data_IF_311273805236
#
_entry.id   IF_311273805236
#
_cell.length_a   1.000
_cell.length_b   1.000
_cell.length_c   1.000
_cell.angle_alpha   90.00
_cell.angle_beta   90.00
_cell.angle_gamma   90.00
#
_symmetry.space_group_name_H-M   'P 1'
#
loop_
_entity.id
_entity.type
_entity.pdbx_description
1 polymer ?
#
# COMPACT_ATOMS: atom_id res chain seq x y z
N UNK A 1 -7.29 -19.44 30.79
CA UNK A 1 -7.93 -18.44 29.64
C UNK A 1 -6.91 -17.19 30.24
N UNK A 2 -5.82 -16.76 29.56
CA UNK A 2 -4.99 -15.86 30.29
C UNK A 2 -4.47 -14.70 28.81
N UNK A 3 -5.30 -14.37 27.77
CA UNK A 3 -5.23 -13.59 27.06
C UNK A 3 -4.62 -12.41 27.74
N UNK A 4 -3.63 -11.34 28.05
CA UNK A 4 -3.53 -10.36 28.15
C UNK A 4 -4.52 -9.53 27.64
N UNK A 5 -4.80 -8.40 28.49
CA UNK A 5 -5.89 -7.22 28.01
C UNK A 5 -4.82 -6.40 27.09
N UNK A 6 -5.19 -6.36 25.69
CA UNK A 6 -4.37 -5.30 24.95
C UNK A 6 -4.91 -4.33 24.70
N UNK A 7 -2.97 -3.34 25.17
CA UNK A 7 -3.77 -1.77 25.37
C UNK A 7 -4.54 -1.40 24.33
N UNK A 8 -5.66 -0.70 24.89
CA UNK A 8 -6.61 0.53 24.14
C UNK A 8 -6.01 1.34 22.95
N UNK A 9 -6.22 1.22 21.89
CA UNK A 9 -5.77 1.87 20.95
C UNK A 9 -6.71 2.71 20.81
N UNK A 10 -6.35 4.26 20.11
CA UNK A 10 -6.73 5.42 20.30
C UNK A 10 -8.05 5.53 20.91
N UNK A 11 -8.39 6.25 21.70
CA UNK A 11 -9.59 6.88 21.86
C UNK A 11 -10.21 7.70 20.90
N UNK A 12 -11.28 6.47 20.01
CA UNK A 12 -11.98 7.50 19.18
C UNK A 12 -13.11 7.53 19.38
N UNK A 13 -13.92 8.70 19.03
CA UNK A 13 -15.15 9.16 19.76
C UNK A 13 -16.20 7.66 18.98
N UNK A 14 -17.36 8.10 19.90
CA UNK A 14 -18.30 7.15 19.25
C UNK A 14 -18.73 7.86 17.84
N UNK A 15 -18.49 6.65 17.00
CA UNK A 15 -18.70 6.25 15.59
C UNK A 15 -17.41 6.53 14.34
N UNK A 16 -16.27 7.37 15.43
CA UNK A 16 -15.18 7.06 14.50
C UNK A 16 -14.15 5.60 14.31
N UNK A 17 -13.43 5.43 13.32
CA UNK A 17 -12.71 4.39 13.45
C UNK A 17 -11.55 4.42 13.00
N UNK A 18 -10.36 3.70 13.34
CA UNK A 18 -8.98 3.76 12.28
C UNK A 18 -9.21 3.11 10.50
N UNK A 19 -8.95 3.73 9.89
CA UNK A 19 -9.21 3.09 8.65
C UNK A 19 -8.14 2.85 8.12
N UNK A 20 -7.33 2.90 8.56
CA UNK A 20 -5.46 2.65 7.53
C UNK A 20 -4.42 2.97 8.57
N UNK A 21 -3.65 2.22 8.65
CA UNK A 21 -2.13 2.29 9.42
C UNK A 21 -1.14 1.93 8.40
N UNK A 22 -0.07 2.44 8.93
CA UNK A 22 0.69 2.12 8.31
C UNK A 22 2.28 2.37 9.43
N UNK A 23 3.89 1.77 8.88
CA UNK A 23 4.54 2.18 9.33
C UNK A 23 5.57 2.19 8.46
N UNK A 24 6.32 3.36 8.99
CA UNK A 24 7.25 4.38 8.05
C UNK A 24 7.91 5.26 8.87
N UNK A 25 9.44 5.86 8.25
CA UNK A 25 10.52 6.27 8.55
C UNK A 25 9.88 7.43 8.49
N UNK A 26 10.54 8.58 9.67
CA UNK A 26 10.08 10.17 9.65
C UNK A 26 10.21 10.66 8.52
N UNK A 27 11.55 10.85 7.87
CA UNK A 27 11.49 11.01 6.41
C UNK A 27 11.03 10.90 5.73
N UNK A 28 10.06 9.26 5.03
CA UNK A 28 9.82 9.30 4.12
C UNK A 28 8.53 10.39 3.63
N UNK A 29 8.73 10.36 2.60
CA UNK A 29 7.21 10.98 2.01
C UNK A 29 5.89 10.45 1.58
N UNK A 30 5.06 10.89 2.18
CA UNK A 30 3.48 10.18 1.75
C UNK A 30 2.98 11.19 0.84
N UNK A 31 2.52 10.54 -0.15
CA UNK A 31 0.99 11.14 -1.16
C UNK A 31 -0.37 11.02 -0.33
N UNK A 32 -1.01 12.14 -0.37
CA UNK A 32 -2.45 12.60 0.11
C UNK A 32 -3.25 12.60 -1.07
N UNK A 33 -4.05 11.55 -1.38
CA UNK A 33 -4.97 11.61 -2.99
C UNK A 33 -6.44 12.26 -2.48
N UNK A 34 -7.06 13.34 -2.59
CA UNK A 34 -8.23 13.94 -1.98
C UNK A 34 -9.28 13.70 -3.23
N UNK A 35 -10.85 13.28 -2.67
CA UNK A 35 -11.57 12.96 -3.63
C UNK A 35 -12.23 13.75 -4.62
N UNK A 36 -11.58 15.38 -4.05
CA UNK A 36 -11.56 16.51 -5.59
C UNK A 36 -10.37 16.06 -6.61
N UNK A 37 -9.80 14.95 -6.55
CA UNK A 37 -8.85 14.77 -7.60
C UNK A 37 -7.03 15.54 -7.19
N UNK A 38 -7.00 16.29 -6.06
CA UNK A 38 -5.53 16.92 -6.04
C UNK A 38 -4.67 16.01 -5.33
N UNK A 39 -3.83 16.11 -5.59
CA UNK A 39 -2.48 15.54 -4.51
C UNK A 39 -1.67 16.29 -3.72
N UNK A 40 -1.43 15.80 -2.44
CA UNK A 40 -0.89 16.75 -1.29
C UNK A 40 0.61 15.79 -1.04
N UNK A 41 1.78 16.54 -0.69
CA UNK A 41 2.68 15.51 -0.39
C UNK A 41 3.47 16.33 0.97
N UNK A 42 3.70 15.43 1.77
CA UNK A 42 4.55 15.66 3.36
C UNK A 42 5.31 14.66 3.77
N UNK A 43 6.02 14.75 4.42
CA UNK A 43 6.97 14.25 5.29
C UNK A 43 6.14 14.10 6.49
N UNK A 44 7.13 12.53 6.65
CA UNK A 44 5.72 11.40 8.76
C UNK A 44 6.38 13.10 9.13
N UNK A 45 7.34 13.33 9.05
CA UNK A 45 8.44 14.65 10.63
C UNK A 45 6.81 15.24 10.41
N UNK A 46 6.19 15.82 9.36
CA UNK A 46 5.62 17.31 9.73
C UNK A 46 4.10 16.61 9.90
N UNK A 47 3.67 15.52 9.83
CA UNK A 47 2.79 15.24 10.81
C UNK A 47 2.59 15.14 12.50
N UNK A 48 1.48 15.51 12.88
CA UNK A 48 1.37 16.08 14.52
C UNK A 48 1.74 14.72 15.32
N UNK A 49 2.57 14.72 15.83
CA UNK A 49 2.98 13.69 16.96
C UNK A 49 2.35 13.80 18.37
N UNK A 50 1.74 12.20 18.25
CA UNK A 50 0.34 12.18 19.08
C UNK A 50 0.41 10.41 20.09
N UNK A 51 0.27 10.85 21.38
CA UNK A 51 0.21 9.60 21.79
C UNK A 51 -0.74 8.57 21.30
N UNK A 52 -1.07 7.00 21.49
CA UNK A 52 -1.79 6.33 21.17
C UNK A 52 -2.86 6.63 21.76
N UNK A 53 -3.56 7.59 22.75
CA UNK A 53 -4.84 8.19 23.11
C UNK A 53 -5.02 9.38 22.39
N UNK A 54 -4.11 10.07 21.80
CA UNK A 54 -4.11 11.11 21.17
C UNK A 54 -5.07 10.98 19.81
N UNK A 55 -6.09 12.30 19.68
CA UNK A 55 -6.94 12.43 18.85
C UNK A 55 -6.55 12.45 17.46
N UNK A 56 -5.17 12.86 17.38
CA UNK A 56 -4.66 13.41 15.71
C UNK A 56 -4.95 14.97 16.09
N UNK A 57 -4.46 15.62 14.72
CA UNK A 57 -4.95 17.07 14.23
C UNK A 57 -5.74 16.45 12.71
N UNK A 58 -7.03 16.83 12.60
CA UNK A 58 -7.54 17.24 11.47
C UNK A 58 -6.54 17.35 10.49
N UNK A 59 -6.78 16.71 8.85
CA UNK A 59 -6.50 16.76 8.00
C UNK A 59 -6.26 18.20 7.20
N UNK A 60 -7.19 18.67 6.88
CA UNK A 60 -8.18 20.33 6.37
C UNK A 60 -7.02 21.76 6.91
N UNK A 61 -6.31 21.01 8.71
CA UNK A 61 -5.52 22.17 8.97
C UNK A 61 -3.94 21.72 8.85
N UNK A 62 -3.65 20.95 7.97
CA UNK A 62 -2.33 20.36 7.39
C UNK A 62 -2.15 20.59 5.91
N UNK A 63 -3.40 20.39 5.23
CA UNK A 63 -3.40 20.36 3.80
C UNK A 63 -4.34 21.35 3.18
N UNK A 64 -4.07 21.97 2.64
CA UNK A 64 -5.03 23.14 1.55
C UNK A 64 -6.09 22.79 1.06
N UNK A 65 -6.77 21.91 1.29
CA UNK A 65 -8.26 21.59 1.46
C UNK A 65 -9.21 22.18 1.28
N UNK A 66 -10.07 21.97 -0.09
CA UNK A 66 -11.28 23.04 -0.18
C UNK A 66 -12.41 22.65 0.81
N UNK A 67 -13.41 23.58 0.71
CA UNK A 67 -14.94 22.92 1.29
C UNK A 67 -15.45 22.00 0.91
N UNK A 68 -15.92 20.60 1.65
CA UNK A 68 -16.12 19.36 1.65
C UNK A 68 -14.93 18.88 0.84
N UNK A 69 -14.07 18.99 0.79
CA UNK A 69 -13.23 17.91 -0.35
C UNK A 69 -12.00 16.92 1.24
N UNK A 70 -12.31 15.92 0.96
CA UNK A 70 -11.75 15.23 2.16
C UNK A 70 -10.34 14.30 1.33
N UNK A 71 -9.58 13.31 2.02
CA UNK A 71 -8.21 12.69 1.70
C UNK A 71 -9.24 10.87 1.35
N UNK A 72 -8.85 11.00 0.10
CA UNK A 72 -9.20 9.14 -0.40
C UNK A 72 -8.45 8.37 -0.29
N UNK A 73 -6.97 8.54 -0.50
CA UNK A 73 -6.00 7.85 -0.60
C UNK A 73 -4.85 8.19 0.21
N UNK A 74 -4.25 7.45 0.89
CA UNK A 74 -2.84 7.76 1.51
C UNK A 74 -1.83 6.56 0.76
N UNK A 75 -0.86 7.48 0.18
CA UNK A 75 0.15 6.51 -0.58
C UNK A 75 1.29 7.16 0.03
N UNK A 76 2.02 6.15 0.87
CA UNK A 76 3.61 6.32 1.45
C UNK A 76 4.24 6.18 -0.19
N UNK A 77 5.45 6.79 -0.14
CA UNK A 77 6.36 6.34 -1.37
C UNK A 77 7.49 5.83 -0.77
N UNK A 78 8.71 5.00 -1.26
CA UNK A 78 9.47 3.77 -1.18
C UNK A 78 10.25 5.31 -0.41
N UNK A 79 11.09 4.65 1.25
CA UNK A 79 11.93 5.31 1.45
C UNK A 79 13.29 5.05 1.25
N UNK A 80 13.88 5.34 -0.37
CA UNK A 80 15.21 4.70 -0.42
C UNK A 80 16.26 6.15 -0.33
N UNK A 81 17.49 5.74 0.03
CA UNK A 81 18.29 7.13 0.43
C UNK A 81 18.53 7.20 -1.13
N UNK A 82 18.48 6.88 -2.04
CA UNK A 82 18.69 6.76 -3.62
C UNK A 82 18.00 7.63 -3.85
N UNK A 83 16.50 7.73 -3.66
CA UNK A 83 15.48 8.66 -4.40
C UNK A 83 15.90 10.04 -3.73
N UNK A 84 16.07 10.63 -5.65
CA UNK A 84 16.35 12.23 -5.18
C UNK A 84 15.53 12.93 -4.37
N UNK A 85 15.85 14.05 -3.06
CA UNK A 85 15.40 14.90 -2.58
C UNK A 85 14.80 15.85 -3.75
N UNK A 86 14.12 15.85 -4.54
CA UNK A 86 13.50 16.88 -5.12
C UNK A 86 13.67 18.31 -4.33
N UNK A 87 14.61 19.15 -4.40
CA UNK A 87 14.72 20.22 -4.08
C UNK A 87 13.83 21.29 -4.58
N UNK A 88 13.20 22.06 -4.26
CA UNK A 88 12.28 23.41 -5.11
C UNK A 88 13.33 23.99 -6.17
N UNK A 89 13.81 23.14 -6.81
CA UNK A 89 14.93 24.25 -7.67
C UNK A 89 14.25 24.12 -9.22
N UNK A 90 14.45 24.98 -10.03
CA UNK A 90 14.46 25.00 -11.89
C UNK A 90 13.74 23.92 -12.46
N UNK A 91 13.00 24.24 -13.40
CA UNK A 91 12.24 23.32 -14.15
C UNK A 91 12.82 22.28 -14.75
N UNK A 92 13.90 22.78 -15.21
CA UNK A 92 14.86 21.75 -15.96
C UNK A 92 15.60 20.73 -15.00
N UNK A 93 15.78 21.17 -13.38
CA UNK A 93 16.09 20.20 -12.60
C UNK A 93 15.12 19.38 -11.82
N UNK A 94 14.17 19.48 -12.02
CA UNK A 94 12.65 18.89 -11.87
C UNK A 94 12.80 17.77 -12.78
N UNK A 95 13.10 17.47 -13.93
CA UNK A 95 12.73 16.90 -14.90
C UNK A 95 13.66 15.89 -15.06
N UNK A 96 14.96 15.77 -14.93
CA UNK A 96 16.31 15.27 -14.15
C UNK A 96 16.31 14.35 -13.01
N UNK A 97 15.45 14.86 -12.00
CA UNK A 97 15.15 14.35 -10.55
C UNK A 97 14.18 13.44 -11.01
N UNK A 98 12.72 13.57 -11.79
CA UNK A 98 12.08 12.94 -11.98
C UNK A 98 11.99 11.94 -12.53
N UNK A 99 13.34 11.70 -13.47
CA UNK A 99 13.63 10.17 -14.39
C UNK A 99 14.39 9.86 -13.45
N UNK A 100 15.42 10.12 -12.61
CA UNK A 100 16.18 9.20 -11.67
C UNK A 100 14.98 8.75 -10.49
N UNK A 101 14.08 9.59 -10.41
CA UNK A 101 13.04 8.87 -9.19
C UNK A 101 12.32 7.66 -9.84
N UNK A 102 12.27 7.84 -11.18
CA UNK A 102 11.44 6.86 -11.64
C UNK A 102 11.90 5.79 -12.22
N UNK A 103 13.20 5.72 -12.49
CA UNK A 103 13.95 4.20 -12.32
C UNK A 103 14.22 3.83 -10.94
N UNK A 104 14.57 4.80 -9.76
CA UNK A 104 14.55 3.93 -8.51
C UNK A 104 12.99 3.43 -8.40
N UNK A 105 11.87 4.01 -8.03
CA UNK A 105 10.68 3.51 -8.40
C UNK A 105 10.34 2.25 -9.12
N UNK A 106 10.69 2.12 -10.10
CA UNK A 106 10.84 0.87 -11.08
C UNK A 106 11.62 -0.24 -10.46
N UNK A 107 13.03 0.35 -10.33
CA UNK A 107 13.60 -0.88 -9.40
C UNK A 107 13.07 -0.87 -8.35
N UNK A 108 12.05 -0.59 -7.32
CA UNK A 108 11.75 -0.86 -6.09
C UNK A 108 10.60 -1.68 -6.59
N UNK A 109 9.74 -1.43 -7.37
CA UNK A 109 8.37 -1.86 -7.91
C UNK A 109 8.68 -3.38 -8.57
N UNK A 110 10.09 -3.63 -9.04
CA UNK A 110 10.27 -4.66 -9.94
C UNK A 110 9.70 -4.62 -11.37
N UNK A 111 10.18 -3.37 -12.02
CA UNK A 111 9.57 -3.31 -13.32
C UNK A 111 8.65 -1.66 -13.19
N UNK A 112 7.95 -1.57 -14.03
CA UNK A 112 7.15 -0.09 -14.60
C UNK A 112 6.42 0.32 -12.91
N UNK A 113 6.65 1.52 -12.43
CA UNK A 113 5.99 1.47 -11.17
C UNK A 113 4.70 3.03 -11.84
N UNK A 114 3.61 1.94 -11.61
CA UNK A 114 2.16 2.81 -12.12
C UNK A 114 1.54 2.70 -10.96
N UNK A 115 0.32 4.45 -10.99
CA UNK A 115 -0.54 4.11 -10.25
C UNK A 115 -1.72 4.16 -11.04
N UNK A 116 -2.67 3.40 -10.64
CA UNK A 116 -4.20 3.88 -11.01
C UNK A 116 -5.50 4.15 -10.17
N UNK A 117 -6.00 5.31 -10.78
CA UNK A 117 -7.12 5.65 -10.21
C UNK A 117 -8.20 5.24 -10.93
N UNK A 118 -9.58 5.37 -9.69
CA UNK A 118 -10.56 5.12 -10.04
C UNK A 118 -11.54 6.12 -9.66
N UNK A 119 -12.67 6.40 -10.47
CA UNK A 119 -13.71 7.59 -9.96
C UNK A 119 -15.16 7.14 -9.76
N UNK A 120 -16.39 7.17 -8.97
CA UNK A 120 -17.20 6.92 -8.57
C UNK A 120 -18.09 6.88 -9.92
N UNK A 121 -17.99 7.49 -10.59
CA UNK A 121 -18.78 7.52 -11.67
C UNK A 121 -17.86 6.08 -13.15
N UNK A 122 -17.12 5.61 -12.32
CA UNK A 122 -16.57 4.38 -12.90
C UNK A 122 -15.69 4.43 -14.14
N UNK A 123 -14.85 6.07 -14.40
CA UNK A 123 -14.00 6.30 -14.55
C UNK A 123 -12.86 5.98 -14.19
N UNK A 124 -11.33 5.46 -14.88
CA UNK A 124 -10.32 4.64 -14.30
C UNK A 124 -8.92 5.04 -15.21
N UNK A 125 -8.01 5.40 -14.76
CA UNK A 125 -6.54 6.71 -15.48
C UNK A 125 -5.14 5.97 -15.21
N UNK A 126 -4.25 5.28 -15.81
CA UNK A 126 -3.16 5.11 -15.56
C UNK A 126 -2.33 6.05 -15.88
N UNK A 127 -1.33 6.18 -14.72
CA UNK A 127 0.01 6.97 -14.62
C UNK A 127 1.64 6.62 -14.25
N UNK A 128 2.28 6.88 -14.70
CA UNK A 128 3.83 6.74 -13.96
C UNK A 128 3.35 7.28 -12.71
N UNK A 129 4.14 6.41 -11.46
CA UNK A 129 4.14 6.89 -10.30
C UNK A 129 5.21 8.44 -10.22
N UNK A 130 6.04 8.15 -10.96
CA UNK A 130 7.39 9.58 -11.26
C UNK A 130 6.69 10.75 -11.29
N UNK A 131 5.05 10.72 -11.81
CA UNK A 131 4.39 11.95 -12.53
C UNK A 131 4.03 12.60 -11.19
N UNK A 132 4.00 12.04 -10.02
CA UNK A 132 3.31 13.00 -8.75
C UNK A 132 5.05 12.79 -7.43
N UNK A 133 6.05 12.26 -8.02
CA UNK A 133 7.44 12.82 -6.59
C UNK A 133 7.59 13.88 -6.54
N UNK A 134 7.40 14.97 -7.63
CA UNK A 134 7.30 15.88 -7.53
C UNK A 134 6.08 16.89 -7.10
N UNK A 135 5.38 17.51 -6.05
CA UNK A 135 4.17 18.17 -5.65
C UNK A 135 4.72 19.03 -4.46
N UNK A 136 4.06 20.49 -5.32
CA UNK A 136 4.37 21.12 -4.47
C UNK A 136 3.76 21.57 -3.11
N UNK A 137 3.97 22.47 -2.48
CA UNK A 137 3.04 22.95 -0.82
C UNK A 137 1.66 23.12 -1.26
N UNK A 138 1.57 23.85 -2.39
CA UNK A 138 -0.23 23.79 -2.88
C UNK A 138 -0.50 22.82 -3.33
N UNK A 139 -0.11 21.87 -3.14
CA UNK A 139 -1.04 20.85 -3.88
C UNK A 139 -0.57 20.78 -5.58
N UNK A 140 -0.80 19.25 -6.38
CA UNK A 140 -1.41 19.13 -8.01
C UNK A 140 -1.87 18.58 -8.08
N UNK A 141 -2.88 19.10 -8.91
CA UNK A 141 -3.47 18.01 -9.93
C UNK A 141 -3.71 16.95 -10.44
N UNK A 142 -4.05 15.89 -9.43
CA UNK A 142 -3.78 14.42 -9.90
C UNK A 142 -4.76 13.89 -11.21
N UNK A 143 -6.11 14.66 -10.94
CA UNK A 143 -7.07 13.78 -12.01
C UNK A 143 -8.33 15.44 -11.96
N UNK A 144 -8.57 15.58 -13.22
CA UNK A 144 -9.75 16.08 -13.65
C UNK A 144 -10.55 15.43 -13.42
N UNK A 145 -11.97 15.70 -12.28
CA UNK A 145 -13.38 14.80 -12.58
C UNK A 145 -14.32 15.91 -12.87
N UNK A 146 -14.92 14.68 -14.02
CA UNK A 146 -16.39 15.67 -13.97
C UNK A 146 -17.05 15.89 -13.10
N UNK A 147 -18.50 17.03 -13.54
CA UNK A 147 -19.38 17.49 -12.71
C UNK A 147 -20.07 16.43 -12.25
N UNK A 148 -19.89 16.65 -10.79
CA UNK A 148 -20.38 15.53 -9.52
C UNK A 148 -19.72 13.91 -9.78
N UNK A 149 -18.64 14.11 -10.12
CA UNK A 149 -17.75 13.09 -9.90
C UNK A 149 -16.73 13.41 -8.61
N UNK A 150 -16.03 11.46 -8.23
CA UNK A 150 -15.16 12.12 -7.47
C UNK A 150 -14.23 11.11 -7.45
N UNK A 151 -13.03 11.45 -6.84
CA UNK A 151 -12.01 10.43 -6.77
C UNK A 151 -12.63 9.17 -5.65
N UNK A 152 -12.73 7.93 -6.19
CA UNK A 152 -13.05 6.70 -5.03
C UNK A 152 -11.16 6.22 -4.44
N UNK A 153 -10.00 6.05 -5.16
CA UNK A 153 -9.09 5.65 -4.89
C UNK A 153 -7.61 5.90 -5.55
N UNK A 154 -6.56 5.59 -5.64
CA UNK A 154 -5.82 5.89 -6.20
C UNK A 154 -4.73 4.23 -5.75
N UNK A 155 -4.41 3.20 -6.18
CA UNK A 155 -3.34 2.32 -5.81
C UNK A 155 -2.03 2.21 -6.82
N UNK A 156 -0.49 2.06 -6.21
CA UNK A 156 0.37 1.68 -6.64
C UNK A 156 -0.30 0.19 -7.73
N UNK A 157 0.77 0.31 -8.97
CA UNK A 157 0.14 -1.10 -9.21
C UNK A 157 1.33 -1.19 -10.83
N UNK A 158 1.87 -2.48 -11.42
CA UNK A 158 2.31 -2.51 -12.26
C UNK A 158 1.81 -3.14 -13.50
N UNK A 159 2.53 -2.96 -14.65
CA UNK A 159 1.61 -3.55 -16.20
C UNK A 159 0.92 -4.87 -15.63
N UNK A 160 1.63 -5.62 -15.46
CA UNK A 160 1.19 -7.31 -14.78
C UNK A 160 -0.17 -7.33 -14.48
N UNK A 161 -0.55 -6.52 -13.28
CA UNK A 161 -1.34 -6.33 -12.51
C UNK A 161 -2.68 -6.39 -12.83
N UNK A 162 -3.91 -7.05 -12.35
CA UNK A 162 -5.32 -6.30 -12.26
C UNK A 162 -5.73 -4.98 -11.43
N UNK A 163 -6.50 -4.70 -11.80
CA UNK A 163 -7.83 -3.42 -11.40
C UNK A 163 -8.90 -4.47 -11.44
N UNK A 164 -9.73 -4.53 -9.82
CA UNK A 164 -10.69 -4.68 -9.21
C UNK A 164 -11.71 -3.60 -9.49
N UNK A 165 -12.84 -3.02 -9.81
CA UNK A 165 -13.67 -2.09 -9.17
C UNK A 165 -14.81 -2.92 -9.07
N UNK A 166 -15.96 -2.29 -7.36
CA UNK A 166 -16.93 -2.91 -6.82
C UNK A 166 -18.03 -1.56 -6.73
N UNK A 167 -19.14 -1.80 -7.18
CA UNK A 167 -19.99 -1.19 -7.18
C UNK A 167 -20.60 -0.94 -5.72
N UNK A 168 -21.30 0.12 -5.42
CA UNK A 168 -22.48 -0.08 -4.48
C UNK A 168 -23.89 -1.08 -4.68
N UNK A 169 -24.14 -1.18 -6.12
CA UNK A 169 -25.42 -2.61 -6.33
C UNK A 169 -24.36 -3.86 -6.24
N UNK A 170 -23.20 -3.67 -5.90
CA UNK A 170 -23.02 -5.27 -5.48
C UNK A 170 -22.38 -5.65 -7.08
N UNK A 171 -22.33 -5.08 -8.33
CA UNK A 171 -21.40 -5.14 -9.20
C UNK A 171 -19.55 -4.92 -9.48
N UNK A 172 -19.22 -6.15 -9.99
CA UNK A 172 -17.93 -6.00 -10.17
C UNK A 172 -17.15 -6.32 -11.58
N UNK A 173 -16.59 -5.63 -11.96
CA UNK A 173 -15.59 -5.94 -13.51
C UNK A 173 -13.94 -6.03 -12.49
N UNK A 174 -13.37 -6.96 -13.31
CA UNK A 174 -11.81 -7.26 -13.26
C UNK A 174 -11.40 -6.89 -15.11
N UNK A 175 -10.24 -6.06 -14.98
CA UNK A 175 -9.55 -6.35 -16.39
C UNK A 175 -7.93 -5.95 -16.11
N UNK A 176 -7.08 -6.33 -16.98
CA UNK A 176 -5.35 -5.88 -17.28
C UNK A 176 -5.34 -4.24 -16.93
N UNK A 177 -4.22 -4.13 -15.86
CA UNK A 177 -3.85 -2.80 -15.66
C UNK A 177 -3.42 -2.13 -16.48
N UNK A 178 -2.44 -3.27 -17.87
CA UNK A 178 -2.24 -2.97 -19.06
C UNK A 178 -3.12 -2.60 -20.44
N UNK A 179 -4.62 -2.88 -20.04
CA UNK A 179 -5.42 -2.24 -21.16
C UNK A 179 -5.98 -0.97 -20.59
N UNK A 180 -5.58 -0.64 -19.92
CA UNK A 180 -5.49 0.90 -19.62
C UNK A 180 -4.24 1.80 -20.10
N UNK A 181 -5.09 2.28 -21.30
CA UNK A 181 -3.52 3.56 -22.07
C UNK A 181 -2.57 4.27 -21.11
N UNK A 182 -1.69 4.41 -21.02
CA UNK A 182 -0.92 5.10 -19.61
C UNK A 182 -1.07 6.71 -20.79
N UNK A 183 -1.16 7.34 -19.73
CA UNK A 183 -1.67 9.24 -19.58
C UNK A 183 -0.42 9.88 -19.61
N UNK A 184 -0.53 10.50 -20.27
CA UNK A 184 1.15 11.64 -20.06
C UNK A 184 0.41 13.13 -19.53
N UNK A 185 -0.56 13.10 -19.88
CA UNK A 185 -1.51 14.66 -18.95
C UNK A 185 -2.18 14.22 -18.05
N UNK A 186 -1.87 15.54 -16.96
CA UNK A 186 -3.14 15.71 -15.86
C UNK A 186 -3.81 15.76 -16.33
N UNK A 187 -4.87 16.43 -17.04
CA UNK A 187 -5.99 17.26 -17.59
C UNK A 187 -7.15 16.38 -17.85
N UNK A 188 -6.89 14.90 -18.19
CA UNK A 188 -8.34 14.39 -18.18
C UNK A 188 -8.32 13.50 -17.38
N UNK A 189 -9.91 13.14 -17.26
CA UNK A 189 -10.65 12.14 -16.80
C UNK A 189 -10.68 10.87 -16.50
N UNK A 190 -9.68 10.25 -17.34
CA UNK A 190 -9.42 9.08 -17.77
C UNK A 190 -10.08 8.16 -18.94
N UNK A 191 -10.94 7.19 -18.84
CA UNK A 191 -11.75 6.21 -19.82
C UNK A 191 -12.20 5.03 -18.60
N UNK A 192 -13.52 4.80 -19.00
CA UNK A 192 -14.44 3.98 -18.92
C UNK A 192 -13.51 2.62 -18.27
N UNK A 193 -13.77 2.19 -17.14
CA UNK A 193 -13.50 1.58 -16.58
C UNK A 193 -14.67 0.19 -16.46
N UNK A 194 -15.42 0.67 -15.38
CA UNK A 194 -16.70 0.13 -15.10
C UNK A 194 -18.03 0.49 -16.41
N UNK A 195 -19.28 0.14 -16.36
CA UNK A 195 -20.41 0.82 -16.81
C UNK A 195 -21.51 0.86 -15.78
N UNK A 196 -21.73 1.59 -15.32
CA UNK A 196 -22.74 1.75 -14.23
C UNK A 196 -24.28 2.15 -14.65
N UNK A 197 -25.29 1.62 -14.21
CA UNK A 197 -26.31 1.66 -14.80
C UNK A 197 -26.79 2.69 -13.12
N UNK A 198 -28.18 3.49 -13.92
CA UNK A 198 -29.00 4.33 -12.65
C UNK A 198 -27.82 5.73 -12.02
N UNK A 199 -28.20 5.08 -10.71
CA UNK A 199 -27.25 5.86 -9.83
C UNK A 199 -26.50 4.85 -9.01
N UNK A 200 -25.91 3.68 -9.30
CA UNK A 200 -24.83 3.09 -9.28
C UNK A 200 -23.71 3.91 -9.07
N UNK A 201 -22.53 3.58 -8.71
CA UNK A 201 -21.44 4.22 -8.52
C UNK A 201 -20.06 3.20 -7.86
N UNK A 202 -18.87 3.36 -8.42
CA UNK A 202 -17.63 2.50 -8.01
C UNK A 202 -18.17 2.99 -6.37
N UNK A 203 -17.57 2.21 -5.35
CA UNK A 203 -17.36 2.03 -3.84
C UNK A 203 -15.66 1.89 -3.81
N UNK A 204 -15.28 0.80 -3.97
CA UNK A 204 -13.97 0.56 -4.12
C UNK A 204 -13.49 -0.14 -5.15
N UNK A 205 -11.53 0.58 -5.19
CA UNK A 205 -10.88 -0.37 -6.22
C UNK A 205 -10.02 -1.17 -5.33
N UNK A 206 -8.96 -2.43 -5.96
CA UNK A 206 -8.47 -3.38 -5.89
C UNK A 206 -7.80 -3.12 -6.73
N UNK A 207 -6.06 -3.80 -6.41
CA UNK A 207 -5.13 -3.98 -7.56
C UNK A 207 -4.72 -5.44 -7.26
N UNK A 208 -5.22 -6.56 -7.81
CA UNK A 208 -4.77 -8.27 -7.72
C UNK A 208 -3.42 -7.93 -8.32
N UNK A 209 -1.87 -8.36 -7.43
CA UNK A 209 -0.89 -8.62 -7.88
C UNK A 209 -0.97 -9.95 -8.50
N UNK A 210 -0.27 -10.21 -9.49
CA UNK A 210 0.02 -11.37 -10.08
C UNK A 210 1.54 -12.00 -9.45
N UNK A 211 1.88 -13.15 -9.30
CA UNK A 211 2.90 -13.75 -9.12
C UNK A 211 3.62 -15.34 -9.89
N UNK A 212 4.23 -14.69 -10.60
CA UNK A 212 4.70 -16.17 -11.01
C UNK A 212 5.14 -17.19 -10.36
N UNK A 213 5.34 -18.53 -9.76
CA UNK A 213 5.73 -19.01 -9.33
C UNK A 213 5.81 -20.36 -9.59
N UNK A 214 6.78 -21.38 -9.77
CA UNK A 214 6.46 -22.64 -10.61
C UNK A 214 6.10 -23.24 -9.37
N UNK A 215 5.73 -24.65 -9.53
CA UNK A 215 4.73 -25.70 -9.10
C UNK A 215 5.57 -26.08 -7.76
N UNK A 216 7.19 -26.62 -8.03
CA UNK A 216 8.09 -26.60 -6.90
C UNK A 216 8.68 -25.50 -5.56
N UNK A 217 8.46 -24.17 -6.12
CA UNK A 217 9.34 -23.15 -5.15
C UNK A 217 7.66 -23.37 -4.20
N UNK A 218 6.76 -23.41 -5.23
CA UNK A 218 4.89 -23.04 -4.38
C UNK A 218 4.99 -24.16 -3.16
N UNK A 219 5.69 -25.86 -3.56
CA UNK A 219 5.10 -26.42 -2.64
C UNK A 219 5.99 -26.50 -1.69
N UNK A 220 7.46 -26.25 -1.87
CA UNK A 220 8.67 -25.95 -0.96
C UNK A 220 8.11 -24.34 0.33
N UNK A 221 7.85 -23.80 -0.15
CA UNK A 221 7.24 -22.42 0.46
C UNK A 221 5.91 -22.84 1.37
N UNK A 222 4.68 -23.76 0.89
CA UNK A 222 3.85 -24.33 2.04
C UNK A 222 4.36 -25.14 2.96
N UNK A 223 5.34 -26.01 2.84
CA UNK A 223 5.94 -26.72 3.77
C UNK A 223 7.25 -25.73 4.71
N UNK A 224 7.32 -24.64 4.03
CA UNK A 224 8.76 -23.68 4.89
C UNK A 224 7.60 -22.90 5.97
N UNK A 225 6.64 -22.51 5.30
CA UNK A 225 5.58 -22.13 5.79
C UNK A 225 4.99 -22.45 7.29
N UNK A 226 4.62 -23.71 7.26
CA UNK A 226 3.86 -24.62 7.96
C UNK A 226 5.27 -24.82 9.22
N UNK A 227 6.81 -25.27 8.38
CA UNK A 227 7.76 -25.18 9.80
C UNK A 227 7.78 -23.70 10.38
N UNK A 228 7.98 -22.65 9.54
CA UNK A 228 8.25 -21.17 10.10
C UNK A 228 7.50 -20.79 11.05
N UNK A 229 5.99 -21.52 11.47
CA UNK A 229 5.03 -21.34 11.60
C UNK A 229 5.20 -22.47 13.45
N UNK A 230 5.53 -23.78 13.79
CA UNK A 230 6.20 -24.34 14.26
C UNK A 230 7.24 -23.81 15.27
N UNK A 231 8.37 -23.37 13.87
CA UNK A 231 9.55 -23.11 14.52
C UNK A 231 9.56 -21.39 15.74
N UNK A 232 8.58 -20.57 14.62
CA UNK A 232 8.73 -19.49 15.80
C UNK A 232 7.11 -19.74 17.05
N UNK A 233 6.26 -20.78 17.04
CA UNK A 233 5.86 -21.04 18.33
C UNK A 233 6.85 -21.94 19.62
N UNK A 234 7.82 -22.54 19.10
CA UNK A 234 8.42 -23.24 19.42
C UNK A 234 9.70 -21.99 20.13
N UNK A 235 10.09 -20.95 19.55
CA UNK A 235 10.68 -19.97 20.19
C UNK A 235 10.42 -19.02 21.01
N UNK A 236 8.96 -18.44 20.77
CA UNK A 236 8.23 -18.27 21.77
C UNK A 236 7.74 -19.15 23.03
N UNK A 237 7.41 -20.12 23.04
CA UNK A 237 7.57 -21.07 24.10
C UNK A 237 8.77 -21.48 24.86
N UNK A 238 9.82 -21.51 24.09
CA UNK A 238 11.24 -21.41 25.22
C UNK A 238 11.76 -20.25 25.83
N UNK A 239 10.98 -19.04 25.40
CA UNK A 239 11.01 -17.87 25.42
C UNK A 239 10.44 -17.60 27.02
N UNK A 240 9.14 -17.62 26.56
CA UNK A 240 7.95 -17.96 27.99
C UNK A 240 7.73 -18.98 28.94
N UNK A 241 8.65 -20.03 29.10
CA UNK A 241 8.74 -20.88 29.85
C UNK A 241 7.42 -22.13 29.79
N UNK A 242 6.55 -21.85 28.03
CA UNK A 242 5.23 -22.05 28.05
C UNK A 242 5.31 -23.38 27.10
N UNK A 243 4.49 -24.04 26.84
CA UNK A 243 4.32 -25.38 25.90
C UNK A 243 4.13 -24.12 24.18
N UNK A 244 4.41 -24.73 23.56
CA UNK A 244 4.55 -24.70 22.54
C UNK A 244 2.76 -25.11 21.26
N UNK A 245 2.45 -23.80 20.80
CA UNK A 245 0.94 -24.17 20.37
C UNK A 245 1.24 -23.60 19.13
N UNK A 246 0.42 -24.66 18.00
CA UNK A 246 0.21 -24.27 16.23
C UNK A 246 -0.99 -24.84 16.10
N UNK A 247 -2.07 -24.09 15.36
CA UNK A 247 -3.12 -25.00 15.38
C UNK A 247 -3.96 -25.24 16.28
N UNK A 248 -4.08 -24.47 17.43
CA UNK A 248 -4.83 -25.10 18.38
C UNK A 248 -4.51 -26.27 19.36
N UNK A 249 -3.36 -26.68 18.37
CA UNK A 249 -2.43 -27.96 19.03
C UNK A 249 -1.41 -28.03 19.77
N UNK A 250 -1.07 -28.73 20.63
CA UNK A 250 0.24 -28.67 21.30
C UNK A 250 1.04 -29.26 20.60
N UNK A 251 2.47 -28.71 20.61
CA UNK A 251 3.44 -29.25 19.42
C UNK A 251 4.03 -30.10 19.88
N UNK A 252 4.58 -31.02 19.62
CA UNK A 252 5.70 -31.83 20.44
C UNK A 252 7.28 -30.82 20.50
N UNK A 253 7.50 -31.30 21.96
CA UNK A 253 8.70 -30.81 22.89
C UNK A 253 9.99 -31.17 21.62
N UNK A 254 10.78 -30.13 20.90
CA UNK A 254 11.60 -30.12 20.01
C UNK A 254 12.98 -29.78 20.99
N UNK A 255 14.02 -30.59 20.78
CA UNK A 255 15.20 -30.32 21.56
C UNK A 255 15.75 -29.05 20.92
N UNK A 256 16.65 -28.19 21.88
CA UNK A 256 17.28 -27.15 21.36
C UNK A 256 18.05 -27.04 20.14
N UNK A 257 18.93 -28.20 19.98
CA UNK A 257 19.94 -28.12 19.06
C UNK A 257 19.20 -28.72 17.82
N UNK A 258 17.98 -28.92 17.83
CA UNK A 258 17.70 -29.53 16.13
C UNK A 258 16.75 -28.42 15.29
N UNK A 259 16.29 -27.27 16.35
CA UNK A 259 16.30 -26.16 15.54
C UNK A 259 16.81 -25.11 14.94
N UNK A 260 16.31 -24.54 13.99
CA UNK A 260 17.36 -23.67 13.13
C UNK A 260 17.71 -22.23 13.66
N UNK A 261 18.68 -21.96 13.32
CA UNK A 261 19.34 -21.45 14.13
C UNK A 261 18.70 -19.53 13.77
N UNK A 262 18.36 -19.47 12.19
CA UNK A 262 17.20 -17.93 12.28
C UNK A 262 16.32 -18.77 10.96
N UNK A 263 15.87 -17.87 10.23
CA UNK A 263 15.24 -18.02 9.41
C UNK A 263 15.59 -18.31 8.00
N UNK A 264 16.82 -18.12 7.72
CA UNK A 264 17.47 -18.69 6.49
C UNK A 264 17.71 -19.73 6.44
N UNK A 265 18.51 -20.63 7.44
CA UNK A 265 18.45 -21.95 8.12
C UNK A 265 17.38 -22.63 7.66
N UNK A 266 16.13 -22.22 8.06
CA UNK A 266 15.16 -22.33 8.05
C UNK A 266 14.43 -22.70 6.36
N UNK A 267 14.70 -22.01 5.87
CA UNK A 267 14.25 -21.81 4.41
C UNK A 267 15.35 -22.65 3.36
N UNK A 268 16.75 -22.69 3.79
CA UNK A 268 17.83 -23.24 3.18
C UNK A 268 17.19 -24.95 3.29
N UNK A 269 16.95 -25.51 4.33
CA UNK A 269 15.83 -26.81 4.83
C UNK A 269 14.72 -27.09 3.56
N UNK A 270 14.47 -26.06 2.98
CA UNK A 270 13.07 -25.88 1.83
C UNK A 270 13.46 -26.03 0.71
N UNK A 271 14.43 -25.94 0.38
CA UNK A 271 15.62 -25.47 -1.33
C UNK A 271 15.25 -23.87 -1.25
N UNK A 272 14.37 -22.93 -0.53
CA UNK A 272 14.31 -21.87 -0.35
C UNK A 272 15.28 -21.19 -0.37
N UNK A 273 16.07 -19.98 -1.22
CA UNK A 273 16.75 -18.72 -0.30
C UNK A 273 16.14 -17.99 0.56
N UNK A 274 16.11 -17.00 1.28
CA UNK A 274 15.81 -16.11 2.37
C UNK A 274 14.76 -15.08 1.83
N UNK A 275 14.95 -14.69 0.56
CA UNK A 275 14.13 -13.48 -0.06
C UNK A 275 12.89 -14.12 -0.43
N UNK A 276 13.48 -15.08 -1.73
CA UNK A 276 12.70 -15.87 -2.29
C UNK A 276 11.48 -16.21 -0.84
N UNK A 277 11.80 -17.19 0.34
CA UNK A 277 11.25 -17.62 1.31
C UNK A 277 10.07 -15.85 1.77
N UNK A 278 10.57 -15.13 1.93
CA UNK A 278 10.12 -13.30 2.69
C UNK A 278 9.34 -13.09 1.54
N UNK A 279 9.46 -12.81 0.10
CA UNK A 279 8.76 -12.24 -0.92
C UNK A 279 7.65 -12.73 -0.81
N UNK A 280 7.40 -14.40 -1.04
CA UNK A 280 5.64 -15.22 -1.19
C UNK A 280 5.25 -15.32 0.45
#
# INVERSE_FOLDING_TARGET
RRGGKGRSSMAVRDEDFVSQIFVLNSHAAVLFFSTAGQVYKLKVWQLPAGTPQSRGKAMVNLLPLKEGEVIATLMPLPDDPDMPEIAEVDEAAADEAAEEAAEALDAIADGDAYVMFATAKGNVRRNRLADFVNVMSNGKIAIRLGEGDRLVGVLPCNGGDDVVLASRAGKAIRFPVGAVRLFKSRTSDGVRGISLAGSDEVVSMSIIRHREVDVDTRDNYLRFANAKRRWLAQLKALETGTSAVVDGEEAAPVETGDLPGDEAELAARYGLDLETAQRL
#
